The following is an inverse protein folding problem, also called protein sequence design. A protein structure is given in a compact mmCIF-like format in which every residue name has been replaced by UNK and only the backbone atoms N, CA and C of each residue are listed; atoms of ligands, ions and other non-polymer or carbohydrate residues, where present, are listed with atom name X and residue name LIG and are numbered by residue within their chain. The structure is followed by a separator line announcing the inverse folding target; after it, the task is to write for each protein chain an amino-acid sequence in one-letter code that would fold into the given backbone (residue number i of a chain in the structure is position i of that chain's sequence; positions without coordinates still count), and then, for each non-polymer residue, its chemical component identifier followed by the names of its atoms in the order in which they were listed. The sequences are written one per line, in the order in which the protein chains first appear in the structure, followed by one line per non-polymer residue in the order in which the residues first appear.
data_IF_001198828118
#
_entry.id   IF_001198828118
#
_cell.length_a   1.000
_cell.length_b   1.000
_cell.length_c   1.000
_cell.angle_alpha   90.00
_cell.angle_beta   90.00
_cell.angle_gamma   90.00
#
_symmetry.space_group_name_H-M   'P 1'
#
loop_
_entity.id
_entity.type
_entity.pdbx_description
1 polymer ?
#
# COMPACT_ATOMS: atom_id res chain seq x y z
N UNK A 1 1.66 16.96 6.41
CA UNK A 1 2.01 18.14 5.58
C UNK A 1 0.47 18.83 4.31
N UNK A 2 -0.09 17.86 3.87
CA UNK A 2 -1.64 17.87 3.53
C UNK A 2 -2.67 19.02 4.37
N UNK A 3 -2.88 18.69 5.26
CA UNK A 3 -3.36 19.95 6.67
C UNK A 3 -2.67 21.25 6.59
N UNK A 4 -1.37 21.47 6.17
CA UNK A 4 -1.18 22.71 6.00
C UNK A 4 -0.44 23.78 4.94
N UNK A 5 -0.29 22.44 3.38
CA UNK A 5 0.01 23.24 1.94
C UNK A 5 -1.17 22.93 1.20
N UNK A 6 -2.21 21.99 2.39
CA UNK A 6 -3.19 21.21 0.93
C UNK A 6 -2.93 20.60 -0.14
N UNK A 7 -4.28 19.68 -0.37
CA UNK A 7 -4.00 18.65 -1.49
C UNK A 7 -3.28 19.20 -2.74
N UNK A 8 -3.56 20.38 -3.09
CA UNK A 8 -3.40 20.72 -5.03
C UNK A 8 -1.45 21.24 -4.84
N UNK A 9 -1.05 21.24 -3.30
CA UNK A 9 0.17 21.53 -3.86
C UNK A 9 1.28 20.53 -3.53
N UNK A 10 0.90 19.33 -3.33
CA UNK A 10 1.36 17.61 -3.34
C UNK A 10 1.69 17.72 -4.75
N UNK A 11 3.20 16.71 -4.67
CA UNK A 11 3.74 16.41 -5.78
C UNK A 11 3.37 14.96 -6.02
N UNK A 12 2.79 14.25 -7.20
CA UNK A 12 1.93 13.03 -7.35
C UNK A 12 2.41 11.98 -6.58
N UNK A 13 3.42 11.97 -6.38
CA UNK A 13 4.48 10.65 -5.38
C UNK A 13 3.94 11.02 -3.87
N UNK A 14 4.04 12.33 -3.44
CA UNK A 14 3.17 12.75 -2.23
C UNK A 14 2.12 12.12 -2.01
N UNK A 15 0.81 12.02 -3.33
CA UNK A 15 -0.58 11.95 -3.57
C UNK A 15 -0.22 10.49 -3.01
N UNK A 16 0.40 9.39 -3.75
CA UNK A 16 0.67 8.25 -3.73
C UNK A 16 0.64 7.94 -2.30
N UNK A 17 1.55 8.48 -1.54
CA UNK A 17 1.83 8.26 -0.20
C UNK A 17 0.92 8.84 0.38
N UNK A 18 0.13 9.86 0.59
CA UNK A 18 -1.51 10.15 1.34
C UNK A 18 -1.63 9.12 0.91
N UNK A 19 -2.40 8.86 -0.02
CA UNK A 19 -3.17 7.77 -0.28
C UNK A 19 -2.73 6.21 0.48
N UNK A 20 -1.38 5.84 0.35
CA UNK A 20 -1.22 4.66 0.98
C UNK A 20 -1.37 5.03 2.83
N UNK A 21 -0.43 5.91 3.26
CA UNK A 21 -0.85 6.29 4.43
C UNK A 21 -2.73 6.30 5.06
N UNK A 22 -3.55 6.56 4.71
CA UNK A 22 -4.77 6.54 4.85
C UNK A 22 -5.56 4.66 4.52
N UNK A 23 -5.09 4.18 3.53
CA UNK A 23 -5.33 2.47 3.22
C UNK A 23 -4.58 1.83 4.36
N UNK A 24 -3.29 2.51 4.67
CA UNK A 24 -2.50 1.87 5.78
C UNK A 24 -3.53 1.54 7.25
N UNK A 25 -3.77 2.90 7.44
CA UNK A 25 -4.80 3.07 8.68
C UNK A 25 -5.93 2.50 8.55
N UNK A 26 -6.51 2.57 7.51
CA UNK A 26 -7.82 1.70 7.89
C UNK A 26 -7.95 0.60 7.14
N UNK A 27 -6.92 0.14 7.13
CA UNK A 27 -7.04 -1.90 6.54
C UNK A 27 -6.01 -2.15 7.15
N UNK A 28 -4.97 -1.97 7.38
CA UNK A 28 -3.60 -2.91 8.18
C UNK A 28 -3.55 -2.38 9.48
N UNK A 29 -4.08 -1.04 10.13
CA UNK A 29 -3.70 -0.94 11.51
C UNK A 29 -5.72 -1.17 12.16
N UNK A 30 -6.18 -0.76 11.85
CA UNK A 30 -7.64 -1.23 11.94
C UNK A 30 -8.36 -1.87 11.71
N UNK A 31 -7.74 -2.86 12.65
CA UNK A 31 -8.41 -4.65 13.18
C UNK A 31 -10.12 -4.58 13.68
N UNK A 32 -10.67 -5.38 13.74
CA UNK A 32 -11.77 -4.84 14.21
C UNK A 32 -11.93 -5.71 15.92
N UNK A 33 -12.86 -5.39 16.81
CA UNK A 33 -12.56 -5.82 18.14
C UNK A 33 -12.55 -7.38 17.61
N UNK A 34 -13.40 -8.01 16.77
CA UNK A 34 -13.45 -9.56 17.20
C UNK A 34 -12.72 -10.04 15.84
N UNK A 35 -12.05 -9.14 15.12
CA UNK A 35 -11.05 -9.97 13.84
C UNK A 35 -9.60 -10.35 14.28
N UNK A 36 -9.58 -11.61 13.99
CA UNK A 36 -8.43 -12.54 14.46
C UNK A 36 -7.74 -13.15 13.19
N UNK A 37 -6.72 -11.90 12.79
CA UNK A 37 -6.00 -12.11 10.98
C UNK A 37 -4.79 -13.10 11.41
N UNK A 38 -4.79 -14.65 11.08
CA UNK A 38 -3.35 -15.04 10.88
C UNK A 38 -2.11 -14.21 10.70
N UNK A 39 -0.97 -14.84 10.88
CA UNK A 39 0.33 -13.93 10.37
C UNK A 39 0.42 -13.74 8.76
N UNK A 40 -0.25 -14.77 7.68
CA UNK A 40 -0.33 -14.80 6.42
C UNK A 40 -1.20 -13.89 5.93
N UNK A 41 -2.21 -13.77 6.46
CA UNK A 41 -3.22 -12.29 6.09
C UNK A 41 -2.99 -10.58 6.36
N UNK A 42 -2.02 -11.27 7.58
CA UNK A 42 -1.38 -9.72 7.61
C UNK A 42 -0.38 -9.20 6.88
N UNK A 43 0.25 -10.38 6.24
CA UNK A 43 1.52 -10.06 5.55
C UNK A 43 1.04 -9.85 3.89
N UNK A 44 -0.14 -10.56 3.58
CA UNK A 44 -0.41 -10.58 2.23
C UNK A 44 -1.34 -9.05 2.20
N UNK A 45 -2.05 -8.64 3.27
CA UNK A 45 -2.39 -7.39 3.43
C UNK A 45 -1.62 -6.32 3.06
N UNK A 46 -0.26 -6.14 3.65
CA UNK A 46 1.11 -5.50 3.44
C UNK A 46 1.45 -5.58 2.18
N UNK A 47 1.25 -6.62 1.74
CA UNK A 47 2.23 -6.59 0.10
C UNK A 47 1.25 -6.03 -0.31
N UNK A 48 -0.37 -6.10 -0.48
CA UNK A 48 -1.79 -5.71 -1.52
C UNK A 48 -1.45 -3.78 -1.53
N UNK A 49 -1.00 -3.67 0.10
CA UNK A 49 -0.77 -2.09 0.42
C UNK A 49 0.22 -1.43 -0.17
N UNK A 50 1.35 -2.34 -0.23
CA UNK A 50 2.95 -2.20 -0.93
C UNK A 50 2.76 -1.80 -2.31
N UNK A 51 1.83 -2.49 -2.95
CA UNK A 51 1.80 -2.73 -4.37
C UNK A 51 0.93 -1.37 -4.94
N UNK A 52 0.62 -0.60 -3.85
CA UNK A 52 0.40 0.98 -4.04
C UNK A 52 1.79 1.92 -4.84
N UNK A 53 2.52 1.59 -3.99
CA UNK A 53 4.00 2.94 -4.11
C UNK A 53 4.31 1.57 -5.26
N UNK A 54 5.25 2.79 -6.20
CA UNK A 54 6.24 2.71 -7.06
C UNK A 54 6.90 1.71 -6.96
N UNK A 55 8.05 0.62 -7.66
CA UNK A 55 8.91 -0.39 -7.01
C UNK A 55 10.29 0.48 -6.60
N UNK A 56 10.13 1.60 -7.94
CA UNK A 56 11.58 2.30 -7.24
C UNK A 56 11.50 2.72 -5.49
N UNK A 57 10.34 3.22 -4.79
CA UNK A 57 10.39 3.64 -3.72
C UNK A 57 10.28 2.11 -2.52
N UNK A 58 10.24 0.84 -3.03
CA UNK A 58 10.38 -0.03 -1.86
C UNK A 58 11.65 -0.31 -1.86
N UNK A 59 12.39 0.36 -1.21
CA UNK A 59 14.20 0.65 -1.46
C UNK A 59 14.60 -0.27 -0.23
N UNK A 60 13.64 -0.75 0.95
CA UNK A 60 14.03 -1.37 2.59
C UNK A 60 13.76 -3.17 2.22
N UNK A 61 13.09 -3.59 0.77
CA UNK A 61 12.79 -4.79 0.41
C UNK A 61 13.59 -5.09 -0.59
N UNK A 62 14.41 -6.08 0.13
CA UNK A 62 15.08 -6.89 -0.89
C UNK A 62 14.54 -7.54 -2.52
N UNK A 63 15.36 -7.32 -3.50
CA UNK A 63 15.12 -7.55 -5.15
C UNK A 63 14.30 -8.59 -4.90
N UNK A 64 14.57 -9.93 -4.31
CA UNK A 64 14.08 -11.12 -5.26
C UNK A 64 13.13 -11.27 -4.17
N UNK A 65 12.27 -11.04 -2.87
CA UNK A 65 11.17 -10.35 -2.37
C UNK A 65 10.28 -9.95 -3.56
N UNK A 66 10.51 -9.00 -3.78
CA UNK A 66 9.92 -7.62 -5.09
C UNK A 66 9.66 -8.50 -6.28
N UNK A 67 10.65 -9.37 -6.83
CA UNK A 67 10.47 -10.11 -7.78
C UNK A 67 9.32 -11.46 -7.71
N UNK A 68 9.50 -12.40 -6.71
CA UNK A 68 8.91 -13.48 -6.77
C UNK A 68 6.97 -13.25 -5.91
N UNK A 69 6.41 -12.32 -4.81
CA UNK A 69 6.36 -11.82 -4.50
C UNK A 69 5.23 -10.89 -5.02
N UNK A 70 6.09 -9.56 -5.32
CA UNK A 70 5.23 -8.12 -5.80
C UNK A 70 3.77 -8.75 -7.09
N UNK A 71 4.16 -9.29 -8.12
CA UNK A 71 3.96 -9.47 -9.28
C UNK A 71 2.36 -10.61 -9.13
N UNK A 72 2.45 -10.94 -7.49
CA UNK A 72 1.08 -11.65 -7.22
C UNK A 72 0.31 -10.59 -7.07
N UNK A 73 0.31 -9.63 -6.66
CA UNK A 73 -0.52 -8.17 -5.63
C UNK A 73 -0.31 -6.92 -6.64
N UNK A 74 0.04 -7.04 -7.74
CA UNK A 74 0.15 -6.08 -8.90
C UNK A 74 -1.39 -6.45 -10.02
N UNK A 75 -1.47 -7.97 -10.04
CA UNK A 75 -2.70 -8.55 -10.50
C UNK A 75 -4.19 -7.95 -10.44
N UNK A 76 -4.11 -7.36 -8.88
CA UNK A 76 -5.50 -7.30 -8.22
C UNK A 76 -5.83 -5.68 -8.59
N UNK A 77 -4.67 -5.05 -8.36
CA UNK A 77 -5.42 -3.86 -8.43
C UNK A 77 -4.88 -2.96 -9.49
N UNK A 78 -5.04 -3.70 -10.41
CA UNK A 78 -5.57 -3.29 -11.89
C UNK A 78 -6.56 -2.59 -12.02
N UNK A 79 -7.38 -1.16 -12.13
CA UNK A 79 -8.49 -1.31 -12.08
C UNK A 79 -9.69 -1.76 -13.12
N UNK A 80 -10.82 -2.28 -12.59
CA UNK A 80 -11.55 -2.79 -13.71
C UNK A 80 -11.95 -1.53 -14.13
N UNK A 81 -11.95 -0.85 -15.17
CA UNK A 81 -12.52 0.05 -16.04
C UNK A 81 -11.28 0.31 -17.02
N UNK A 82 -11.75 -0.17 -18.38
CA UNK A 82 -11.55 0.08 -19.89
C UNK A 82 -13.07 0.65 -20.31
#
# INVERSE_FOLDING_TARGET
LEAILGEAALSDLDKVYYKFAGEFEKRYINQGLNEDRSIEQTLDLGWELLAMLPKAELKRIRPEYLEEILPRFLKETAPANA
#
